data_IF_295865644880
#
_entry.id   IF_295865644880
#
_cell.length_a   1.000
_cell.length_b   1.000
_cell.length_c   1.000
_cell.angle_alpha   90.00
_cell.angle_beta   90.00
_cell.angle_gamma   90.00
#
_symmetry.space_group_name_H-M   'P 1'
#
loop_
_entity.id
_entity.type
_entity.pdbx_description
1 polymer ?
#
# COMPACT_ATOMS: atom_id res chain seq x y z
N UNK A 1 -13.72 5.36 -30.43
CA UNK A 1 -13.31 4.66 -28.77
C UNK A 1 -14.43 4.90 -27.92
N UNK A 2 -15.21 4.04 -27.63
CA UNK A 2 -16.44 4.24 -26.95
C UNK A 2 -16.11 4.65 -25.65
N UNK A 3 -16.33 5.58 -24.84
CA UNK A 3 -16.41 5.96 -23.80
C UNK A 3 -16.96 5.29 -23.24
N UNK A 4 -16.40 4.15 -22.36
CA UNK A 4 -17.09 2.99 -21.56
C UNK A 4 -16.99 3.93 -20.34
N UNK A 5 -18.74 4.30 -19.64
CA UNK A 5 -18.97 4.69 -18.48
C UNK A 5 -18.67 3.96 -17.50
N UNK A 6 -18.26 5.03 -16.64
CA UNK A 6 -17.49 4.28 -15.03
C UNK A 6 -18.89 3.65 -14.43
N UNK A 7 -18.93 2.46 -14.00
CA UNK A 7 -19.91 1.61 -13.26
C UNK A 7 -19.14 1.32 -11.85
N UNK A 8 -19.91 2.79 -11.11
CA UNK A 8 -19.62 2.57 -9.76
C UNK A 8 -20.14 1.16 -8.58
N UNK A 9 -21.05 0.74 -9.33
CA UNK A 9 -21.90 -0.52 -8.70
C UNK A 9 -20.10 -1.82 -9.14
N UNK A 10 -20.43 -2.10 -10.20
CA UNK A 10 -19.17 -2.78 -10.91
C UNK A 10 -18.04 -2.87 -10.25
N UNK A 11 -17.23 -1.55 -9.89
CA UNK A 11 -15.99 -1.18 -9.83
C UNK A 11 -15.69 -1.65 -8.23
N UNK A 12 -17.18 -1.31 -7.67
CA UNK A 12 -16.79 -1.83 -5.91
C UNK A 12 -16.83 -2.99 -5.96
N UNK A 13 -17.60 -3.91 -6.59
CA UNK A 13 -17.74 -5.26 -6.37
C UNK A 13 -16.59 -5.84 -6.66
N UNK A 14 -15.71 -5.40 -7.75
CA UNK A 14 -14.36 -6.07 -7.98
C UNK A 14 -13.16 -5.83 -7.13
N UNK A 15 -13.40 -4.55 -6.07
CA UNK A 15 -12.88 -3.99 -5.20
C UNK A 15 -12.76 -4.91 -3.69
N UNK A 16 -14.09 -5.13 -3.55
CA UNK A 16 -14.54 -5.61 -2.33
C UNK A 16 -14.02 -7.39 -2.58
N UNK A 17 -13.52 -8.33 -3.62
CA UNK A 17 -13.60 -9.48 -4.21
C UNK A 17 -12.28 -9.69 -3.94
N UNK A 18 -11.54 -8.10 -4.58
CA UNK A 18 -9.83 -8.10 -4.50
C UNK A 18 -9.46 -8.06 -3.34
N UNK A 19 -10.09 -7.16 -2.03
CA UNK A 19 -9.98 -7.04 -0.50
C UNK A 19 -10.27 -8.77 0.00
N UNK A 20 -11.34 -9.17 -0.23
CA UNK A 20 -11.27 -10.59 0.44
C UNK A 20 -10.57 -11.34 -0.29
N UNK A 21 -10.03 -11.49 -1.23
CA UNK A 21 -8.91 -12.83 -1.60
C UNK A 21 -7.94 -12.50 -1.52
N UNK A 22 -6.74 -11.14 -1.17
CA UNK A 22 -5.96 -10.70 -0.67
C UNK A 22 -5.92 -11.27 0.92
N UNK A 23 -7.20 -10.85 1.85
CA UNK A 23 -7.36 -11.79 3.13
C UNK A 23 -6.89 -12.96 3.44
N UNK A 24 -7.43 -13.89 2.72
CA UNK A 24 -7.40 -15.43 1.96
C UNK A 24 -6.04 -15.51 1.89
N UNK A 25 -5.70 -14.32 0.73
CA UNK A 25 -3.94 -15.02 0.87
C UNK A 25 -3.06 -14.46 1.67
N UNK A 26 -3.13 -13.75 2.57
CA UNK A 26 -2.69 -13.42 4.06
C UNK A 26 -2.89 -14.36 5.08
N UNK A 27 -4.19 -15.19 5.06
CA UNK A 27 -4.48 -15.83 6.31
C UNK A 27 -3.45 -17.30 5.26
N UNK A 28 -3.26 -17.90 4.43
CA UNK A 28 -2.79 -18.80 4.01
C UNK A 28 -1.06 -18.69 4.17
N UNK A 29 -0.62 -17.55 4.70
CA UNK A 29 0.95 -17.70 4.74
C UNK A 29 1.12 -18.37 6.64
N UNK A 30 2.43 -18.60 6.36
CA UNK A 30 2.84 -18.99 7.93
C UNK A 30 3.02 -17.83 8.67
N UNK A 31 2.45 -17.64 9.64
CA UNK A 31 2.59 -16.84 11.06
C UNK A 31 4.25 -16.40 11.20
N UNK A 32 5.20 -16.96 10.83
CA UNK A 32 6.29 -16.68 10.85
C UNK A 32 7.05 -15.23 10.26
N UNK A 33 6.11 -14.61 9.39
CA UNK A 33 6.75 -13.27 8.83
C UNK A 33 6.18 -11.65 9.52
N UNK A 34 7.21 -11.48 10.18
CA UNK A 34 6.77 -10.41 11.15
C UNK A 34 6.28 -9.55 10.03
N UNK A 35 5.33 -9.03 10.45
CA UNK A 35 4.00 -7.22 9.97
C UNK A 35 3.38 -8.07 9.44
N UNK A 36 3.09 -9.47 9.31
CA UNK A 36 1.48 -9.54 8.32
C UNK A 36 0.21 -9.61 8.98
N UNK A 37 0.22 -9.06 11.05
CA UNK A 37 -1.16 -8.91 11.13
C UNK A 37 -1.08 -7.05 10.89
N UNK A 38 -0.49 -6.49 10.77
CA UNK A 38 -0.27 -5.12 10.22
C UNK A 38 -1.13 -4.98 8.99
N UNK A 39 0.01 -6.07 8.10
CA UNK A 39 -1.30 -6.25 6.32
C UNK A 39 -2.22 -6.11 6.22
N UNK A 40 -2.73 -7.68 7.47
CA UNK A 40 -4.09 -7.70 6.94
C UNK A 40 -4.71 -6.59 7.97
N UNK A 41 -4.28 -5.85 9.01
CA UNK A 41 -5.53 -4.77 9.29
C UNK A 41 -4.95 -3.56 8.49
N UNK A 42 -4.17 -3.40 7.85
CA UNK A 42 -4.68 -2.17 6.63
C UNK A 42 -5.43 -2.83 5.21
N UNK A 43 -5.57 -4.05 4.84
CA UNK A 43 -6.32 -4.61 3.92
C UNK A 43 -7.81 -4.74 4.48
N UNK A 44 -8.19 -4.75 5.98
CA UNK A 44 -9.27 -4.92 6.67
C UNK A 44 -9.59 -3.88 6.39
N UNK A 45 -8.93 -2.49 7.10
CA UNK A 45 -9.13 -1.22 6.98
C UNK A 45 -9.81 -0.20 5.43
N UNK A 46 -9.31 -0.64 4.14
CA UNK A 46 -9.60 -0.38 3.12
C UNK A 46 -10.77 -0.86 3.02
N UNK A 47 -11.29 -2.55 3.12
CA UNK A 47 -12.44 -2.70 2.55
C UNK A 47 -13.43 -2.44 3.60
N UNK A 48 -13.50 -2.43 4.81
CA UNK A 48 -14.35 -1.64 5.72
C UNK A 48 -14.63 -0.15 4.84
N UNK A 49 -13.59 0.95 4.85
CA UNK A 49 -13.54 2.41 4.33
C UNK A 49 -14.41 1.98 3.11
N UNK A 50 -14.46 1.25 1.96
CA UNK A 50 -15.46 1.07 1.30
C UNK A 50 -16.71 0.82 1.39
N UNK A 51 -16.91 -0.39 2.32
CA UNK A 51 -18.37 -0.80 2.48
C UNK A 51 -19.22 0.51 3.32
N UNK A 52 -18.24 1.10 4.49
CA UNK A 52 -18.83 2.24 5.07
C UNK A 52 -18.94 3.24 4.06
N UNK A 53 -18.39 4.19 3.08
CA UNK A 53 -18.79 4.51 2.25
C UNK A 53 -19.80 4.26 1.11
N UNK A 54 -20.21 3.08 0.89
CA UNK A 54 -21.59 1.96 0.30
C UNK A 54 -22.37 2.62 0.88
N UNK A 55 -22.89 2.03 1.84
CA UNK A 55 -23.31 1.82 3.30
C UNK A 55 -23.68 3.59 3.30
N UNK A 56 -23.28 4.58 3.82
CA UNK A 56 -23.85 5.71 3.63
C UNK A 56 -23.86 6.37 2.77
N UNK A 57 -23.96 5.86 1.54
CA UNK A 57 -24.42 5.97 -0.37
C UNK A 57 -23.48 7.18 -0.69
N UNK A 58 -22.26 7.85 0.05
CA UNK A 58 -21.41 8.41 0.08
C UNK A 58 -19.58 8.07 -0.96
N UNK A 59 -20.37 6.47 -1.43
CA UNK A 59 -19.31 6.31 -2.32
C UNK A 59 -18.84 7.01 -3.97
N UNK A 60 -18.03 6.82 -4.35
CA UNK A 60 -17.87 8.21 -5.61
C UNK A 60 -16.61 7.38 -6.28
N UNK A 61 -16.20 7.67 -7.65
CA UNK A 61 -15.19 6.85 -8.38
C UNK A 61 -13.72 7.28 -7.98
N UNK A 62 -13.78 8.70 -7.09
CA UNK A 62 -12.25 8.52 -6.55
C UNK A 62 -11.91 7.92 -5.51
N UNK A 63 -12.97 7.07 -4.58
CA UNK A 63 -12.70 6.25 -3.69
C UNK A 63 -12.07 5.17 -4.17
N UNK A 64 -12.81 4.56 -5.65
CA UNK A 64 -12.42 3.13 -6.28
C UNK A 64 -10.52 3.58 -7.22
N UNK A 65 -10.57 4.38 -7.46
CA UNK A 65 -9.57 4.71 -8.38
C UNK A 65 -8.40 4.76 -7.30
N UNK A 66 -8.69 5.42 -6.26
CA UNK A 66 -7.22 5.89 -5.75
C UNK A 66 -7.31 4.68 -4.56
N UNK A 67 -8.15 3.78 -4.35
CA UNK A 67 -7.63 2.58 -3.34
C UNK A 67 -6.66 2.06 -2.95
N UNK A 68 -6.27 1.89 -2.14
CA UNK A 68 -5.01 1.10 -1.92
C UNK A 68 -4.87 -0.70 -2.35
N UNK A 69 -5.86 -0.90 -2.44
CA UNK A 69 -6.43 -2.42 -2.25
C UNK A 69 -4.92 -2.87 -3.54
N UNK A 70 -5.24 -2.06 -4.60
CA UNK A 70 -3.62 -2.15 -5.87
C UNK A 70 -2.61 -2.29 -5.74
N UNK A 71 -1.97 -1.12 -4.04
CA UNK A 71 -0.53 -1.75 -3.82
C UNK A 71 -0.84 -3.05 -2.97
N UNK A 72 -1.71 -3.06 -2.16
CA UNK A 72 -1.53 -4.32 -1.67
C UNK A 72 -1.98 -5.54 -2.42
N UNK A 73 -2.07 -5.89 -3.24
CA UNK A 73 -2.68 -6.59 -4.45
C UNK A 73 -0.78 -7.01 -4.77
N UNK A 74 -0.07 -5.66 -5.30
CA UNK A 74 1.10 -6.34 -5.44
C UNK A 74 2.05 -6.08 -4.45
N UNK A 75 1.72 -5.93 -3.33
CA UNK A 75 2.83 -5.97 -2.14
C UNK A 75 2.69 -7.44 -1.91
N UNK A 76 0.99 -8.09 -1.51
CA UNK A 76 0.91 -9.65 -1.25
C UNK A 76 1.72 -10.33 -2.49
N UNK A 77 1.06 -9.82 -3.63
CA UNK A 77 1.66 -10.70 -4.87
C UNK A 77 3.58 -10.88 -4.61
N UNK A 78 4.24 -9.96 -4.47
CA UNK A 78 5.62 -10.06 -4.15
C UNK A 78 6.32 -11.21 -3.14
N UNK A 79 5.60 -10.32 -2.10
CA UNK A 79 5.07 -11.38 -0.46
C UNK A 79 5.11 -12.61 -0.87
N UNK A 80 4.53 -13.51 -1.76
CA UNK A 80 4.10 -14.61 -2.06
C UNK A 80 5.31 -14.93 -2.96
N UNK A 81 6.11 -14.65 -3.40
CA UNK A 81 7.21 -14.76 -4.81
C UNK A 81 8.67 -14.31 -3.88
N UNK A 82 8.58 -14.04 -3.23
CA UNK A 82 10.00 -13.65 -2.50
C UNK A 82 10.46 -15.01 -1.28
N UNK A 83 11.47 -14.98 -1.21
CA UNK A 83 12.26 -16.25 -0.90
C UNK A 83 12.48 -15.58 0.08
N UNK A 84 12.33 -17.13 1.38
CA UNK A 84 12.66 -16.51 2.81
C UNK A 84 12.74 -15.24 3.24
N UNK A 85 11.13 -14.87 2.95
CA UNK A 85 10.42 -13.56 3.60
C UNK A 85 10.78 -13.87 5.43
N UNK A 86 11.56 -12.72 6.18
CA UNK A 86 11.02 -12.40 7.23
C UNK A 86 10.49 -11.55 8.23
N UNK A 87 10.17 -10.06 7.16
CA UNK A 87 9.23 -9.24 7.69
C UNK A 87 8.46 -7.90 6.26
N UNK A 88 7.24 -7.96 6.78
CA UNK A 88 6.75 -7.33 5.30
C UNK A 88 5.93 -6.02 6.44
N UNK A 89 6.66 -4.73 5.56
CA UNK A 89 5.83 -3.37 6.21
C UNK A 89 7.17 -2.95 7.96
N UNK A 90 8.14 -3.09 7.60
CA UNK A 90 9.39 -3.43 8.57
C UNK A 90 9.31 -1.83 8.45
N UNK A 91 9.38 -1.02 9.92
CA UNK A 91 10.03 0.17 9.68
C UNK A 91 11.68 0.07 10.47
N UNK A 92 12.24 0.56 9.65
CA UNK A 92 13.09 1.13 9.96
C UNK A 92 13.60 2.81 10.47
N UNK A 93 14.47 3.05 11.67
CA UNK A 93 14.75 4.15 12.24
C UNK A 93 15.67 4.52 11.58
N UNK A 94 16.01 5.36 10.93
CA UNK A 94 17.65 5.84 10.77
C UNK A 94 17.81 7.41 11.25
N UNK A 95 18.76 7.15 12.17
CA UNK A 95 19.10 8.24 13.29
C UNK A 95 20.69 8.58 12.51
N UNK A 96 20.74 9.95 12.09
CA UNK A 96 22.15 10.88 11.78
C UNK A 96 22.13 11.96 13.19
N UNK A 97 23.14 12.26 12.99
CA UNK A 97 23.51 13.63 14.27
C UNK A 97 22.40 14.71 14.11
N UNK A 98 21.55 15.09 12.93
CA UNK A 98 21.04 16.06 12.97
C UNK A 98 19.49 15.71 12.59
N UNK A 99 19.26 14.54 12.18
CA UNK A 99 17.70 14.11 11.67
C UNK A 99 17.36 12.27 12.18
N UNK A 100 16.29 12.42 12.48
CA UNK A 100 15.52 10.79 12.91
C UNK A 100 14.28 10.89 11.72
N UNK A 101 15.03 10.07 10.93
CA UNK A 101 13.65 9.29 10.01
C UNK A 101 13.46 7.97 10.00
N UNK A 102 11.75 7.88 9.89
CA UNK A 102 11.14 6.66 9.78
C UNK A 102 11.10 6.36 8.09
N UNK A 103 11.40 5.00 8.08
CA UNK A 103 11.53 4.64 6.87
C UNK A 103 10.73 3.16 6.59
N UNK A 104 9.88 3.19 6.01
CA UNK A 104 8.55 1.60 5.67
C UNK A 104 9.48 0.92 4.73
N UNK A 105 10.13 -0.16 5.06
CA UNK A 105 10.50 -1.14 3.85
C UNK A 105 9.30 -2.05 3.90
N UNK A 106 8.86 -2.37 2.87
CA UNK A 106 7.90 -2.93 2.09
C UNK A 106 8.20 -4.81 2.27
N UNK A 107 9.34 -5.14 2.00
CA UNK A 107 9.64 -6.82 2.48
C UNK A 107 11.37 -6.76 3.08
N UNK A 108 11.12 -7.64 3.85
CA UNK A 108 12.34 -7.84 4.08
C UNK A 108 13.02 -9.29 4.13
N UNK A 109 14.17 -9.90 3.18
CA UNK A 109 14.13 -11.39 3.23
C UNK A 109 15.90 -11.48 3.26
N UNK A 110 15.98 -12.92 3.17
CA UNK A 110 17.76 -13.79 3.25
C UNK A 110 18.32 -12.77 4.49
N UNK A 111 18.16 -13.01 5.77
CA UNK A 111 18.67 -12.73 6.89
C UNK A 111 18.91 -11.16 6.82
N UNK A 112 18.36 -10.36 6.35
CA UNK A 112 17.83 -9.26 6.50
C UNK A 112 18.79 -8.36 5.19
N UNK A 113 19.56 -9.22 4.39
CA UNK A 113 20.54 -8.83 3.24
C UNK A 113 19.84 -8.09 1.98
N UNK A 114 18.51 -8.46 2.11
CA UNK A 114 17.53 -7.87 0.78
C UNK A 114 16.53 -7.41 1.26
N UNK A 115 16.26 -6.14 0.51
CA UNK A 115 15.14 -5.56 0.80
C UNK A 115 13.84 -4.91 -0.37
N UNK A 116 13.26 -5.19 -0.54
CA UNK A 116 12.23 -4.51 -1.61
C UNK A 116 11.04 -3.59 -1.00
N UNK A 117 10.99 -2.31 -2.02
CA UNK A 117 10.34 -1.32 -2.38
C UNK A 117 9.23 -1.66 -3.16
N UNK A 118 7.66 -2.01 -2.75
CA UNK A 118 6.69 -2.02 -3.89
C UNK A 118 6.37 -0.82 -4.11
N UNK A 119 6.27 -0.27 -5.70
CA UNK A 119 5.76 1.12 -5.85
C UNK A 119 4.97 0.75 -7.11
N UNK A 120 4.14 0.60 -6.63
CA UNK A 120 2.35 0.35 -7.32
C UNK A 120 1.85 1.86 -6.91
N UNK A 121 2.03 2.85 -7.39
CA UNK A 121 1.71 3.87 -7.85
C UNK A 121 1.70 4.76 -9.16
N UNK A 122 0.29 5.47 -9.04
CA UNK A 122 0.58 6.24 -10.57
C UNK A 122 1.95 6.84 -10.54
N UNK A 123 2.47 6.61 -11.70
CA UNK A 123 3.99 7.73 -12.25
C UNK A 123 3.71 9.37 -11.92
N UNK A 124 2.80 9.67 -12.13
CA UNK A 124 2.21 11.11 -11.50
C UNK A 124 2.12 11.46 -10.58
N UNK A 125 1.43 10.73 -9.56
CA UNK A 125 1.43 10.76 -8.06
C UNK A 125 2.61 10.30 -7.38
N UNK A 126 3.69 9.41 -8.07
CA UNK A 126 5.16 9.40 -7.42
C UNK A 126 5.85 10.69 -7.23
N UNK A 127 5.80 11.60 -8.75
CA UNK A 127 6.40 12.13 -9.48
C UNK A 127 6.45 13.82 -8.56
N UNK A 128 4.66 14.22 -8.56
CA UNK A 128 4.64 14.97 -7.91
C UNK A 128 5.32 15.08 -6.06
N UNK A 129 5.01 13.90 -5.45
CA UNK A 129 5.74 13.69 -3.94
C UNK A 129 7.13 14.03 -3.94
N UNK A 130 8.16 13.79 -5.25
CA UNK A 130 9.47 13.97 -5.55
C UNK A 130 9.47 15.56 -5.28
N UNK A 131 9.18 16.22 -5.75
CA UNK A 131 9.11 17.64 -6.60
C UNK A 131 8.64 18.64 -5.21
N UNK A 132 8.01 18.18 -4.22
CA UNK A 132 7.51 18.71 -3.07
C UNK A 132 8.73 18.58 -1.77
N UNK A 133 9.80 17.58 -2.43
CA UNK A 133 11.47 17.90 -1.67
C UNK A 133 12.34 19.09 -2.18
N UNK A 134 11.90 19.14 -3.27
CA UNK A 134 12.77 20.52 -3.87
C UNK A 134 12.41 21.81 -3.65
N UNK A 135 11.27 21.40 -3.03
CA UNK A 135 10.46 23.05 -2.73
C UNK A 135 11.19 23.74 -0.96
N UNK A 136 11.01 22.76 -0.45
CA UNK A 136 11.05 23.09 0.96
C UNK A 136 13.46 23.13 1.71
N UNK A 137 14.14 22.47 0.38
CA UNK A 137 15.44 23.38 0.85
C UNK A 137 15.53 24.76 0.86
N UNK A 138 14.84 25.57 0.22
CA UNK A 138 15.14 27.04 0.04
C UNK A 138 14.38 27.96 0.88
N UNK A 139 14.07 27.52 1.73
CA UNK A 139 13.10 28.60 2.75
C UNK A 139 13.73 28.93 4.23
N UNK A 140 15.16 28.58 4.27
CA UNK A 140 15.94 29.47 5.03
C UNK A 140 17.05 29.98 4.73
N UNK A 141 16.59 30.96 3.84
CA UNK A 141 17.68 32.18 4.87
C UNK A 141 16.86 33.61 4.80
N UNK A 142 16.92 33.81 5.60
CA UNK A 142 16.76 34.76 5.98
C UNK A 142 16.49 35.11 7.73
#
# INVERSE_FOLDING_TARGET
>A
MENQEFDVESEFNKKLKLGKNLLESINNIENRINGLNKLRSKVKQEISFLENRKTSQSLKKEHLVCSNLIHYEALVSKLLRTENPISVLEVCHYKNESDQRKIIIDIVSHKKTRWCKVIARNPKALFHKFLKVKENTNRNQC
#
